data_IF_299768882507
#
_entry.id   IF_299768882507
#
_cell.length_a   1.000
_cell.length_b   1.000
_cell.length_c   1.000
_cell.angle_alpha   90.00
_cell.angle_beta   90.00
_cell.angle_gamma   90.00
#
_symmetry.space_group_name_H-M   'P 1'
#
loop_
_entity.id
_entity.type
_entity.pdbx_description
1 polymer ?
#
# COMPACT_ATOMS: atom_id res chain seq x y z
N UNK A 1 20.73 -28.45 3.80
CA UNK A 1 19.94 -28.08 4.76
C UNK A 1 19.67 -26.20 4.11
N UNK A 2 20.44 -26.13 3.47
CA UNK A 2 20.48 -24.46 2.62
C UNK A 2 19.23 -24.37 1.66
N UNK A 3 18.52 -24.97 1.09
CA UNK A 3 17.60 -24.65 0.29
C UNK A 3 15.88 -24.17 1.10
N UNK A 4 15.62 -24.65 2.13
CA UNK A 4 14.33 -24.32 2.79
C UNK A 4 14.60 -22.74 3.78
N UNK A 5 16.21 -22.21 3.97
CA UNK A 5 15.68 -20.69 4.32
C UNK A 5 15.52 -19.71 3.33
N UNK A 6 15.25 -19.73 2.00
CA UNK A 6 15.12 -19.04 0.90
C UNK A 6 13.51 -18.82 1.22
N UNK A 7 12.65 -20.11 0.86
CA UNK A 7 10.97 -19.97 0.98
C UNK A 7 10.47 -19.25 1.87
N UNK A 8 11.17 -19.65 3.49
CA UNK A 8 11.09 -19.49 4.43
C UNK A 8 10.94 -17.57 4.56
N UNK A 9 11.96 -16.83 4.14
CA UNK A 9 12.69 -15.42 4.32
C UNK A 9 11.49 -14.98 3.32
N UNK A 10 10.78 -15.86 1.99
CA UNK A 10 10.49 -15.19 1.29
C UNK A 10 8.84 -14.74 2.25
N UNK A 11 8.35 -16.11 2.26
CA UNK A 11 7.21 -16.34 3.47
C UNK A 11 6.97 -15.44 4.38
N UNK A 12 7.70 -14.87 5.17
CA UNK A 12 8.23 -14.31 6.01
C UNK A 12 7.86 -13.00 5.63
N UNK A 13 8.48 -12.27 4.44
CA UNK A 13 8.66 -11.30 3.78
C UNK A 13 7.47 -10.91 3.41
N UNK A 14 6.60 -11.51 2.53
CA UNK A 14 5.58 -11.71 2.25
C UNK A 14 4.33 -11.31 3.25
N UNK A 15 4.31 -12.22 4.25
CA UNK A 15 3.43 -12.31 5.44
C UNK A 15 3.74 -10.65 6.32
N UNK A 16 5.11 -10.28 6.39
CA UNK A 16 4.80 -8.69 7.02
C UNK A 16 4.31 -7.83 5.85
N UNK A 17 4.63 -7.77 4.79
CA UNK A 17 3.97 -7.09 3.86
C UNK A 17 2.38 -6.59 3.82
N UNK A 18 1.69 -8.02 3.80
CA UNK A 18 0.35 -8.03 3.47
C UNK A 18 -0.03 -7.70 4.95
N UNK A 19 0.49 -7.83 6.30
CA UNK A 19 -0.22 -7.09 7.70
C UNK A 19 0.29 -5.73 7.54
N UNK A 20 1.07 -5.46 7.33
CA UNK A 20 1.52 -3.80 7.14
C UNK A 20 0.37 -3.61 6.24
N UNK A 21 0.53 -3.41 5.06
CA UNK A 21 -0.52 -3.17 4.35
C UNK A 21 -2.17 -3.09 4.11
N UNK A 22 -2.82 -4.25 5.23
CA UNK A 22 -3.90 -4.13 5.93
C UNK A 22 -3.74 -3.17 7.30
N UNK A 23 -3.11 -2.93 7.85
CA UNK A 23 -2.85 -2.06 8.87
C UNK A 23 -3.05 -0.48 8.16
N UNK A 24 -2.36 -0.19 7.28
CA UNK A 24 -2.02 1.13 5.97
C UNK A 24 -4.11 1.18 6.27
N UNK A 25 -4.73 0.09 5.45
CA UNK A 25 -5.79 0.27 4.49
C UNK A 25 -6.92 0.62 5.86
N UNK A 26 -6.97 -0.27 7.26
CA UNK A 26 -7.81 -0.07 8.44
C UNK A 26 -6.97 1.72 8.57
N UNK A 27 -6.46 1.77 8.75
CA UNK A 27 -6.12 3.63 8.93
C UNK A 27 -6.44 4.79 8.29
N UNK A 28 -6.25 4.36 6.63
CA UNK A 28 -6.81 4.99 5.90
C UNK A 28 -8.56 5.30 5.86
N UNK A 29 -9.06 4.26 6.19
CA UNK A 29 -10.52 3.95 5.63
C UNK A 29 -11.19 5.05 7.43
N UNK A 30 -10.39 4.93 8.32
CA UNK A 30 -10.70 5.14 9.46
C UNK A 30 -10.63 6.43 9.51
N UNK A 31 -9.42 7.11 8.67
CA UNK A 31 -9.37 8.66 8.75
C UNK A 31 -9.93 9.26 7.85
N UNK A 32 -10.46 8.62 6.86
CA UNK A 32 -11.45 8.76 5.53
C UNK A 32 -12.79 9.05 6.17
N UNK A 33 -13.17 8.07 7.14
CA UNK A 33 -14.51 8.16 7.46
C UNK A 33 -14.77 9.24 8.70
N UNK A 34 -13.79 9.49 9.50
CA UNK A 34 -13.37 11.00 10.31
C UNK A 34 -13.66 12.18 9.67
N UNK A 35 -13.00 12.21 8.24
CA UNK A 35 -13.39 13.29 7.38
C UNK A 35 -14.57 13.30 6.89
N UNK A 36 -15.34 12.61 6.34
CA UNK A 36 -16.59 12.98 6.13
C UNK A 36 -17.32 12.83 6.65
N UNK A 37 -17.41 12.59 8.07
CA UNK A 37 -18.09 12.86 9.27
C UNK A 37 -18.51 14.23 9.63
N UNK A 38 -17.01 14.67 9.65
CA UNK A 38 -17.14 16.08 9.92
C UNK A 38 -17.80 16.45 8.78
N UNK A 39 -17.49 16.55 7.51
CA UNK A 39 -18.24 17.06 6.25
C UNK A 39 -19.63 17.62 6.51
N UNK A 40 -20.12 15.91 7.09
CA UNK A 40 -21.66 15.77 7.24
C UNK A 40 -22.25 16.87 8.19
N UNK A 41 -21.64 16.93 9.53
CA UNK A 41 -22.26 18.00 10.43
C UNK A 41 -21.39 19.11 10.43
N UNK A 42 -20.75 19.44 9.77
CA UNK A 42 -20.50 20.88 9.89
C UNK A 42 -19.76 21.69 8.44
N UNK A 43 -19.65 20.82 7.50
CA UNK A 43 -18.89 21.24 6.31
C UNK A 43 -17.76 21.98 6.41
N UNK A 44 -17.50 23.07 6.73
CA UNK A 44 -16.14 23.80 6.73
C UNK A 44 -15.46 23.21 8.43
N UNK A 45 -15.92 23.32 9.47
CA UNK A 45 -15.89 23.00 10.61
C UNK A 45 -15.11 24.53 11.26
N UNK A 46 -15.10 25.59 10.90
CA UNK A 46 -14.15 26.75 11.40
C UNK A 46 -14.24 26.67 13.15
N UNK A 47 -14.93 25.95 13.78
CA UNK A 47 -14.44 26.16 14.93
C UNK A 47 -13.84 25.18 15.58
N UNK A 48 -13.83 23.93 14.91
CA UNK A 48 -12.76 22.47 15.52
C UNK A 48 -11.38 22.95 14.99
N UNK A 49 -9.85 22.70 15.68
CA UNK A 49 -8.78 22.96 15.81
C UNK A 49 -8.63 22.07 14.18
N UNK A 50 -9.07 21.45 14.18
CA UNK A 50 -8.35 20.25 12.53
C UNK A 50 -10.13 20.42 11.79
N UNK A 51 -9.94 21.20 10.38
CA UNK A 51 -10.88 21.14 9.49
C UNK A 51 -10.44 19.34 9.17
N UNK A 52 -11.98 19.60 7.50
CA UNK A 52 -11.38 18.09 6.65
C UNK A 52 -10.58 18.39 5.50
N UNK A 53 -10.23 19.44 5.38
CA UNK A 53 -8.57 19.56 4.64
C UNK A 53 -7.72 19.17 5.41
N UNK A 54 -7.44 19.84 6.37
CA UNK A 54 -6.71 19.59 7.25
C UNK A 54 -6.07 18.28 7.77
N UNK A 55 -6.96 17.24 8.26
CA UNK A 55 -6.88 16.35 8.53
C UNK A 55 -6.50 15.45 6.86
N UNK A 56 -7.20 15.52 5.86
CA UNK A 56 -6.70 15.09 4.48
C UNK A 56 -5.19 15.20 4.30
N UNK A 57 -4.83 16.90 4.62
CA UNK A 57 -3.22 16.84 4.00
C UNK A 57 -2.52 16.85 5.05
N UNK A 58 -2.65 16.49 6.47
CA UNK A 58 -1.72 15.92 7.00
C UNK A 58 -1.52 14.94 7.46
N UNK A 59 -2.61 14.00 7.41
CA UNK A 59 -2.68 12.44 7.51
C UNK A 59 -2.83 11.77 6.36
N UNK A 60 -4.14 11.72 6.07
CA UNK A 60 -4.84 10.78 4.54
C UNK A 60 -3.91 10.84 3.55
N UNK A 61 -3.29 11.76 2.81
CA UNK A 61 -2.33 11.75 1.80
C UNK A 61 -1.15 11.52 2.06
N UNK A 62 -0.35 11.98 3.23
CA UNK A 62 0.62 11.52 3.47
C UNK A 62 0.93 9.55 3.90
N UNK A 63 -0.06 9.16 4.42
CA UNK A 63 -0.37 7.75 4.69
C UNK A 63 -0.47 6.95 3.39
N UNK A 64 -1.41 7.39 2.51
CA UNK A 64 -1.52 7.37 1.27
C UNK A 64 -0.29 6.96 0.10
N UNK A 65 0.49 7.98 0.12
CA UNK A 65 1.69 8.49 -0.67
C UNK A 65 2.88 7.39 0.36
N UNK A 66 2.67 7.23 1.75
CA UNK A 66 3.70 6.22 2.34
C UNK A 66 3.42 4.78 1.82
N UNK A 67 2.02 4.15 1.64
CA UNK A 67 1.65 3.01 1.40
C UNK A 67 1.81 2.34 0.08
N UNK A 68 1.98 3.54 -0.94
CA UNK A 68 2.27 3.44 -2.58
C UNK A 68 3.75 3.49 -2.35
N UNK A 69 3.94 4.06 -1.86
CA UNK A 69 6.06 3.84 -1.85
C UNK A 69 6.26 2.75 -0.91
N UNK A 70 5.78 2.49 -0.11
CA UNK A 70 5.84 0.81 0.40
C UNK A 70 5.91 -0.44 -0.33
N UNK A 71 4.46 0.02 -1.60
CA UNK A 71 4.12 -1.36 -2.24
C UNK A 71 5.01 -1.41 -2.99
N UNK A 72 5.34 -0.59 -3.75
CA UNK A 72 6.54 0.02 -4.79
C UNK A 72 7.70 -0.79 -4.53
N UNK A 73 8.33 -0.44 -3.31
CA UNK A 73 9.64 -1.16 -2.59
C UNK A 73 9.69 -2.44 -2.43
N UNK A 74 8.15 -3.33 -1.93
CA UNK A 74 7.98 -4.62 -1.93
C UNK A 74 7.65 -5.28 -2.54
N UNK A 75 7.19 -4.79 -4.19
CA UNK A 75 7.07 -4.95 -5.45
C UNK A 75 8.74 -5.43 -5.64
N UNK A 76 9.18 -4.28 -5.55
CA UNK A 76 10.93 -4.06 -6.55
C UNK A 76 11.57 -5.24 -5.61
N UNK A 77 11.52 -5.65 -4.33
CA UNK A 77 12.10 -6.41 -3.68
C UNK A 77 12.26 -8.43 -4.18
N UNK A 78 10.90 -8.17 -4.35
CA UNK A 78 10.47 -9.50 -4.94
C UNK A 78 10.52 -10.03 -6.35
N UNK A 79 10.37 -8.72 -6.80
CA UNK A 79 10.71 -9.12 -8.52
C UNK A 79 12.50 -9.08 -8.57
N UNK A 80 13.17 -8.71 -7.61
CA UNK A 80 14.86 -8.84 -7.22
C UNK A 80 15.40 -9.79 -7.31
N UNK A 81 14.91 -10.50 -6.53
CA UNK A 81 15.19 -11.90 -5.95
C UNK A 81 15.50 -12.77 -6.44
N UNK A 82 15.22 -13.24 -7.71
CA UNK A 82 15.86 -13.90 -8.45
C UNK A 82 17.13 -13.98 -8.96
N UNK A 83 17.62 -12.50 -9.19
CA UNK A 83 18.60 -11.44 -9.52
C UNK A 83 19.91 -12.07 -8.76
N UNK A 84 19.89 -11.86 -7.31
CA UNK A 84 20.44 -12.05 -6.28
C UNK A 84 20.69 -13.42 -5.88
N UNK A 85 19.62 -14.67 -6.88
CA UNK A 85 20.36 -15.83 -6.16
C UNK A 85 20.96 -16.35 -7.85
N UNK A 86 22.07 -16.97 -6.99
CA UNK A 86 23.00 -17.87 -7.95
C UNK A 86 22.17 -19.50 -7.58
N UNK A 87 21.79 -19.69 -8.64
CA UNK A 87 20.45 -21.04 -9.40
C UNK A 87 20.95 -22.03 -10.11
N UNK A 88 22.37 -22.83 -9.82
CA UNK A 88 22.77 -23.90 -10.85
C UNK A 88 21.81 -24.27 -11.62
N UNK A 89 20.30 -24.82 -11.14
CA UNK A 89 19.90 -25.18 -12.34
C UNK A 89 18.66 -23.84 -13.07
N UNK A 90 18.55 -23.99 -14.36
CA UNK A 90 18.07 -23.47 -15.50
C UNK A 90 16.24 -23.28 -15.23
N UNK A 91 15.88 -24.56 -15.06
CA UNK A 91 14.44 -24.92 -14.91
C UNK A 91 13.94 -24.11 -13.61
N UNK A 92 15.06 -24.40 -12.38
CA UNK A 92 14.49 -23.78 -11.15
C UNK A 92 14.60 -22.41 -11.10
N UNK A 93 15.85 -21.98 -11.46
CA UNK A 93 15.25 -20.36 -11.93
C UNK A 93 14.23 -19.60 -12.70
N UNK A 94 13.79 -20.22 -13.62
CA UNK A 94 12.75 -19.96 -14.28
C UNK A 94 11.67 -19.75 -13.62
N UNK A 95 11.38 -20.80 -12.97
CA UNK A 95 9.94 -21.36 -12.38
C UNK A 95 9.94 -20.51 -11.08
N UNK A 96 11.33 -19.51 -10.06
CA UNK A 96 11.14 -19.12 -9.41
C UNK A 96 10.77 -17.42 -9.71
N UNK A 97 11.41 -17.50 -10.87
CA UNK A 97 11.44 -16.15 -11.81
C UNK A 97 9.71 -15.65 -11.95
N UNK A 98 9.19 -17.20 -12.13
CA UNK A 98 7.59 -17.09 -12.43
C UNK A 98 6.81 -16.50 -11.14
N UNK A 99 7.20 -17.61 -10.02
CA UNK A 99 6.33 -17.51 -9.02
C UNK A 99 6.56 -16.21 -8.67
N UNK A 100 8.06 -15.23 -8.78
CA UNK A 100 7.97 -13.94 -7.73
C UNK A 100 7.33 -13.02 -8.72
N UNK A 101 7.11 -13.03 -10.51
CA UNK A 101 6.24 -12.47 -11.30
C UNK A 101 4.99 -12.33 -10.81
N UNK A 102 4.70 -13.30 -10.37
CA UNK A 102 2.79 -13.74 -10.21
C UNK A 102 2.52 -13.12 -8.82
N UNK A 103 3.49 -13.18 -8.07
CA UNK A 103 3.26 -12.94 -6.32
C UNK A 103 3.82 -11.41 -6.43
N UNK A 104 4.23 -10.64 -7.04
CA UNK A 104 4.53 -9.56 -7.16
C UNK A 104 3.44 -8.69 -8.10
N UNK A 105 2.42 -8.79 -8.82
CA UNK A 105 1.14 -8.31 -9.09
C UNK A 105 0.28 -7.90 -7.97
N UNK A 106 0.61 -8.38 -6.94
CA UNK A 106 -0.59 -7.97 -5.75
C UNK A 106 -0.19 -6.54 -5.11
N UNK A 107 1.28 -6.52 -4.85
CA UNK A 107 1.56 -5.28 -4.39
C UNK A 107 1.42 -4.24 -5.50
N UNK A 108 1.96 -4.42 -6.78
CA UNK A 108 1.64 -3.60 -8.10
C UNK A 108 -0.08 -2.88 -8.10
N UNK A 109 -0.82 -4.07 -8.07
CA UNK A 109 -2.29 -3.94 -8.06
C UNK A 109 -2.95 -3.16 -7.10
N UNK A 110 -2.26 -3.63 -5.52
CA UNK A 110 -2.27 -2.33 -4.60
C UNK A 110 -1.89 -1.06 -4.64
N UNK A 111 -0.56 -0.84 -5.23
CA UNK A 111 -0.17 0.69 -5.31
C UNK A 111 -1.08 1.10 -6.18
N UNK A 112 -1.14 0.68 -7.49
CA UNK A 112 -2.07 1.52 -8.37
C UNK A 112 -3.92 1.56 -7.79
N UNK A 113 -4.36 0.80 -6.81
CA UNK A 113 -5.39 0.94 -6.55
C UNK A 113 -5.47 1.76 -5.59
N UNK A 114 -4.32 1.97 -4.60
CA UNK A 114 -4.44 3.12 -3.41
C UNK A 114 -4.17 4.83 -4.67
N UNK A 115 -3.66 4.89 -5.55
CA UNK A 115 -3.18 5.74 -6.25
C UNK A 115 -4.56 6.06 -7.04
N UNK A 116 -5.42 5.31 -7.52
CA UNK A 116 -6.14 5.48 -8.13
C UNK A 116 -7.59 5.77 -6.94
N UNK A 117 -7.78 5.15 -5.73
CA UNK A 117 -7.73 5.58 -4.70
C UNK A 117 -8.00 7.11 -4.31
N UNK A 118 -7.03 7.26 -3.33
CA UNK A 118 -6.40 8.53 -3.20
C UNK A 118 -6.72 9.65 -4.28
N UNK A 119 -6.41 9.90 -5.74
CA UNK A 119 -7.09 10.88 -6.64
C UNK A 119 -8.83 10.53 -6.19
N UNK A 120 -9.94 9.31 -5.71
CA UNK A 120 -10.88 9.70 -6.30
C UNK A 120 -11.23 10.60 -4.78
N UNK A 121 -10.59 9.95 -3.24
CA UNK A 121 -10.71 11.04 -2.41
C UNK A 121 -10.60 12.42 -2.13
N UNK A 122 -9.45 12.86 -3.05
CA UNK A 122 -9.07 14.23 -3.46
C UNK A 122 -10.22 15.09 -4.40
N UNK A 123 -11.02 14.28 -5.41
CA UNK A 123 -12.04 14.35 -6.12
C UNK A 123 -13.13 14.85 -5.40
N UNK A 124 -13.58 14.17 -4.31
CA UNK A 124 -14.75 13.81 -3.66
C UNK A 124 -14.79 14.85 -2.17
N UNK A 125 -13.69 14.62 -1.89
CA UNK A 125 -12.94 16.03 -0.90
C UNK A 125 -13.57 17.27 -1.84
N UNK A 126 -12.87 17.63 -2.89
CA UNK A 126 -13.22 19.07 -3.47
C UNK A 126 -14.29 19.04 -3.57
N UNK A 127 -15.48 18.65 -4.39
CA UNK A 127 -16.98 18.30 -4.51
C UNK A 127 -17.73 18.58 -3.22
N UNK A 128 -17.01 18.02 -2.23
CA UNK A 128 -18.00 18.01 -1.14
C UNK A 128 -17.71 19.84 -0.11
N UNK A 129 -16.71 20.26 -0.82
CA UNK A 129 -16.46 21.14 0.07
C UNK A 129 -17.21 22.97 -0.93
N UNK A 130 -16.92 22.64 -2.22
CA UNK A 130 -18.04 23.27 -2.98
C UNK A 130 -19.04 23.29 -3.32
#
# INVERSE_FOLDING_TARGET
MDKLGLPIVLLAALWGAVNTTLSFFQTINARRDMIFSLIDECGYCTEKTLGPLEIYFTNLLPLTIGNIIFLGLISYVILSIPRHMKIEDSAEAEHLKTACRVIAVLPIFGAISFAAGGIFDMVVLVRSLN
#
